data_IF_400825680852
#
_entry.id   IF_400825680852
#
_cell.length_a   1.000
_cell.length_b   1.000
_cell.length_c   1.000
_cell.angle_alpha   90.00
_cell.angle_beta   90.00
_cell.angle_gamma   90.00
#
_symmetry.space_group_name_H-M   'P 1'
#
loop_
_entity.id
_entity.type
_entity.pdbx_description
1 polymer ?
#
# COMPACT_ATOMS: atom_id res chain seq x y z
N UNK A 1 -11.85 -9.59 -5.16
CA UNK A 1 -11.43 -8.57 -4.90
C UNK A 1 -13.18 -7.73 -5.16
N UNK A 2 -12.86 -7.15 -4.26
CA UNK A 2 -14.62 -6.53 -3.95
C UNK A 2 -14.57 -5.29 -5.05
N UNK A 3 -15.24 -4.95 -5.82
CA UNK A 3 -15.67 -4.24 -6.63
C UNK A 3 -16.00 -2.87 -5.80
N UNK A 4 -15.22 -1.82 -6.28
CA UNK A 4 -16.11 -0.37 -5.89
C UNK A 4 -17.47 0.44 -6.27
N UNK A 5 -18.03 -0.79 -6.91
CA UNK A 5 -19.49 -0.57 -7.06
C UNK A 5 -19.97 -1.02 -5.77
N UNK A 6 -19.76 -2.29 -4.63
CA UNK A 6 -20.28 -2.56 -4.08
C UNK A 6 -20.52 -2.06 -2.87
N UNK A 7 -19.15 -1.43 -2.86
CA UNK A 7 -18.92 -0.23 -1.56
C UNK A 7 -20.21 0.38 -0.88
N UNK A 8 -20.58 0.09 0.35
CA UNK A 8 -21.13 1.29 1.35
C UNK A 8 -20.72 2.75 1.17
N UNK A 9 -21.70 3.50 1.04
CA UNK A 9 -21.58 4.90 1.10
C UNK A 9 -19.97 5.61 1.98
N UNK A 10 -20.43 4.94 3.28
CA UNK A 10 -19.58 5.24 4.09
C UNK A 10 -18.04 5.16 3.32
N UNK A 11 -17.98 3.75 3.02
CA UNK A 11 -16.09 3.01 2.50
C UNK A 11 -16.13 4.15 1.05
N UNK A 12 -17.08 4.85 0.44
CA UNK A 12 -17.42 5.27 -0.80
C UNK A 12 -16.79 6.83 -0.31
N UNK A 13 -17.02 7.33 0.86
CA UNK A 13 -16.45 8.66 1.52
C UNK A 13 -15.20 8.89 2.04
N UNK A 14 -15.15 7.76 2.93
CA UNK A 14 -13.61 7.18 3.09
C UNK A 14 -12.68 7.50 1.93
N UNK A 15 -12.90 6.76 0.99
CA UNK A 15 -11.33 6.59 -0.19
C UNK A 15 -11.99 8.32 -0.47
N UNK A 16 -12.80 8.80 -0.78
CA UNK A 16 -12.69 9.98 -1.31
C UNK A 16 -11.97 11.04 -0.54
N UNK A 17 -12.07 11.30 0.73
CA UNK A 17 -11.17 11.94 1.59
C UNK A 17 -10.45 11.45 1.51
N UNK A 18 -9.59 10.25 1.63
CA UNK A 18 -8.05 9.47 1.54
C UNK A 18 -7.21 10.36 0.19
N UNK A 19 -8.33 10.05 -0.79
CA UNK A 19 -8.04 10.85 -2.10
C UNK A 19 -7.55 12.28 -1.67
N UNK A 20 -8.45 13.19 -1.03
CA UNK A 20 -8.19 14.48 -1.05
C UNK A 20 -6.76 14.75 -0.47
N UNK A 21 -6.76 14.40 0.72
CA UNK A 21 -5.60 14.30 1.56
C UNK A 21 -4.43 13.75 0.68
N UNK A 22 -4.31 12.57 -0.17
CA UNK A 22 -3.37 12.59 -0.98
C UNK A 22 -2.83 13.49 -1.85
N UNK A 23 -3.95 14.49 -2.37
CA UNK A 23 -3.89 15.34 -3.66
C UNK A 23 -3.37 16.52 -2.98
N UNK A 24 -3.62 16.83 -1.51
CA UNK A 24 -2.69 17.53 -1.19
C UNK A 24 -1.43 17.69 -0.41
N UNK A 25 -1.10 16.58 0.05
CA UNK A 25 -0.06 16.01 0.13
C UNK A 25 1.14 16.69 -0.62
N UNK A 26 2.01 17.07 -0.54
CA UNK A 26 3.67 17.24 -1.08
C UNK A 26 3.93 15.80 -1.82
N UNK A 27 4.20 15.02 -3.00
CA UNK A 27 4.83 14.22 -3.64
C UNK A 27 6.34 14.10 -2.57
N UNK A 28 6.81 13.28 -2.21
CA UNK A 28 7.92 12.61 -0.91
C UNK A 28 8.76 12.55 -1.83
N UNK A 29 9.97 13.04 -2.45
CA UNK A 29 10.98 12.83 -3.21
C UNK A 29 12.06 12.43 -2.71
N UNK A 30 11.41 10.91 -2.12
CA UNK A 30 12.68 9.87 -1.82
C UNK A 30 13.17 9.16 -2.53
N UNK A 31 14.45 8.91 -2.45
CA UNK A 31 15.38 8.10 -3.55
C UNK A 31 15.05 6.74 -3.56
N UNK A 32 14.95 6.41 -5.30
CA UNK A 32 14.21 4.93 -5.08
C UNK A 32 15.02 3.99 -3.66
N UNK A 33 14.50 3.29 -3.21
CA UNK A 33 15.13 1.96 -2.03
C UNK A 33 15.60 1.18 -3.27
N UNK A 34 16.97 0.77 -3.65
CA UNK A 34 17.78 0.14 -4.48
C UNK A 34 17.82 -1.37 -3.84
N UNK A 35 17.97 -2.62 -4.52
CA UNK A 35 18.18 -3.74 -3.69
C UNK A 35 17.03 -4.25 -2.83
N UNK A 36 16.00 -3.30 -2.18
CA UNK A 36 14.85 -3.86 -1.74
C UNK A 36 13.83 -4.42 -2.80
N UNK A 37 13.14 -5.34 -1.67
CA UNK A 37 11.85 -5.70 -2.72
C UNK A 37 10.84 -4.56 -3.21
N UNK A 38 10.19 -4.79 -4.51
CA UNK A 38 9.23 -3.82 -4.52
C UNK A 38 7.89 -4.26 -3.33
N UNK A 39 7.65 -3.07 -2.78
CA UNK A 39 6.33 -3.02 -1.98
C UNK A 39 6.75 -2.45 -0.41
N UNK A 40 5.88 -2.37 0.74
CA UNK A 40 6.19 -1.98 1.83
C UNK A 40 6.77 -3.55 2.69
N UNK A 41 7.93 -3.10 3.51
CA UNK A 41 8.96 -3.90 3.97
C UNK A 41 8.55 -5.14 4.59
N UNK A 42 8.49 -6.42 4.29
CA UNK A 42 8.42 -7.43 5.09
C UNK A 42 8.25 -7.47 6.33
N UNK A 43 9.36 -6.52 7.21
CA UNK A 43 9.23 -6.61 8.41
C UNK A 43 8.63 -5.68 9.07
N UNK A 44 7.98 -4.96 8.21
CA UNK A 44 6.69 -3.86 8.55
C UNK A 44 5.43 -4.82 8.57
N UNK A 45 5.30 -5.85 7.77
CA UNK A 45 3.88 -6.54 7.61
C UNK A 45 3.68 -7.93 7.82
N UNK A 46 4.85 -8.66 8.30
CA UNK A 46 5.31 -10.09 8.83
C UNK A 46 4.99 -11.10 7.75
N UNK A 47 5.21 -10.54 6.34
CA UNK A 47 5.40 -11.34 5.18
C UNK A 47 6.72 -11.65 4.58
N UNK A 48 7.29 -12.47 5.43
CA UNK A 48 8.59 -13.40 4.67
C UNK A 48 8.80 -14.47 4.07
N UNK A 49 6.97 -14.90 3.20
CA UNK A 49 6.85 -15.61 2.26
C UNK A 49 7.13 -14.47 0.74
N UNK A 50 7.80 -15.62 -0.13
CA UNK A 50 7.90 -15.24 -1.65
C UNK A 50 7.38 -16.57 -2.40
N UNK A 51 6.17 -16.84 -2.65
CA UNK A 51 5.74 -18.15 -3.10
C UNK A 51 6.68 -19.54 -2.46
N UNK A 52 5.54 -19.23 -0.95
CA UNK A 52 5.95 -19.94 -0.13
C UNK A 52 6.90 -20.44 0.35
N UNK A 53 7.94 -19.75 0.13
CA UNK A 53 9.35 -20.31 0.53
C UNK A 53 9.98 -18.88 1.67
N UNK A 54 10.40 -19.03 2.69
CA UNK A 54 10.77 -18.72 3.67
C UNK A 54 11.88 -17.72 3.08
N UNK A 55 11.98 -16.65 3.05
CA UNK A 55 13.32 -15.76 2.69
C UNK A 55 13.42 -14.83 3.77
N UNK A 56 14.83 -15.26 4.00
CA UNK A 56 15.93 -14.30 4.84
C UNK A 56 16.76 -13.51 4.22
N UNK A 57 16.88 -12.03 4.20
CA UNK A 57 17.88 -11.07 3.41
C UNK A 57 18.30 -11.14 2.47
#
# INVERSE_FOLDING_TARGET
MTDRKDLPPEAIRALQEAEARRKEKPALDLPPELGGRDGPEAVRYGDWEKKGIAIDF
#
